data_IF_562768297906
#
_entry.id   IF_562768297906
#
_cell.length_a   1.000
_cell.length_b   1.000
_cell.length_c   1.000
_cell.angle_alpha   90.00
_cell.angle_beta   90.00
_cell.angle_gamma   90.00
#
_symmetry.space_group_name_H-M   'P 1'
#
loop_
_entity.id
_entity.type
_entity.pdbx_description
1 polymer ?
#
# COMPACT_ATOMS: atom_id res chain seq x y z
N UNK A 1 -25.30 36.92 -5.66
CA UNK A 1 -24.34 37.04 -3.89
C UNK A 1 -23.43 35.79 -3.73
N UNK A 2 -22.09 36.66 -4.43
CA UNK A 2 -20.72 36.00 -4.23
C UNK A 2 -20.60 35.49 -2.62
N UNK A 3 -20.37 34.58 -2.23
CA UNK A 3 -19.87 34.17 -1.11
C UNK A 3 -18.51 34.66 -0.82
N UNK A 4 -18.27 35.24 0.01
CA UNK A 4 -16.75 35.87 0.34
C UNK A 4 -15.69 34.33 0.71
N UNK A 5 -16.30 33.15 1.31
CA UNK A 5 -15.77 32.32 1.48
C UNK A 5 -15.61 31.54 0.61
N UNK A 6 -15.60 31.41 -1.01
CA UNK A 6 -15.22 30.65 -1.58
C UNK A 6 -14.12 31.29 -2.28
N UNK A 7 -13.05 30.11 -2.07
CA UNK A 7 -11.45 30.34 -2.75
C UNK A 7 -11.38 29.46 -4.04
N UNK A 8 -12.68 29.48 -4.97
CA UNK A 8 -12.62 28.87 -6.19
C UNK A 8 -13.61 29.38 -6.67
N UNK A 9 -13.50 29.89 -8.20
CA UNK A 9 -14.50 30.22 -8.95
C UNK A 9 -15.56 29.23 -9.34
N UNK A 10 -16.93 29.35 -9.35
CA UNK A 10 -17.55 28.62 -10.11
C UNK A 10 -17.73 28.16 -11.24
N UNK A 11 -18.30 27.01 -11.10
CA UNK A 11 -18.01 25.81 -12.26
C UNK A 11 -18.38 26.54 -13.61
N UNK A 12 -19.50 26.81 -13.83
CA UNK A 12 -19.88 27.69 -14.90
C UNK A 12 -19.19 28.79 -15.40
N UNK A 13 -17.91 29.98 -14.40
CA UNK A 13 -17.24 30.88 -14.75
C UNK A 13 -16.12 29.86 -15.22
N UNK A 14 -15.53 28.52 -14.57
CA UNK A 14 -14.53 28.33 -15.19
C UNK A 14 -14.36 27.62 -16.29
N UNK A 15 -16.19 27.23 -16.88
CA UNK A 15 -16.54 26.22 -18.02
C UNK A 15 -16.52 27.77 -19.24
N UNK A 16 -16.79 29.21 -18.76
CA UNK A 16 -16.64 30.49 -19.55
C UNK A 16 -15.16 30.35 -19.95
N UNK A 17 -14.48 30.66 -18.73
CA UNK A 17 -13.00 30.97 -18.91
C UNK A 17 -12.38 30.05 -19.80
N UNK A 18 -12.53 28.99 -19.65
CA UNK A 18 -11.82 27.51 -20.79
C UNK A 18 -12.53 27.65 -21.98
N UNK A 19 -13.97 27.91 -22.45
CA UNK A 19 -14.12 28.17 -23.52
C UNK A 19 -13.88 29.28 -24.12
N UNK A 20 -13.48 30.81 -23.93
CA UNK A 20 -12.54 31.37 -24.32
C UNK A 20 -11.25 31.17 -24.62
N UNK A 21 -10.45 31.05 -23.46
CA UNK A 21 -9.54 30.41 -23.71
C UNK A 21 -9.23 29.54 -25.02
N UNK A 22 -10.16 28.24 -25.19
CA UNK A 22 -10.22 27.80 -26.28
C UNK A 22 -10.00 28.51 -27.50
N UNK A 23 -11.62 29.58 -27.74
CA UNK A 23 -11.61 30.45 -28.37
C UNK A 23 -10.91 31.32 -29.12
N UNK A 24 -9.48 31.33 -28.39
CA UNK A 24 -8.57 32.17 -28.27
C UNK A 24 -7.42 31.80 -29.10
N UNK A 25 -7.49 29.93 -28.81
CA UNK A 25 -5.91 28.97 -29.70
C UNK A 25 -6.86 28.74 -30.87
N UNK A 26 -6.10 29.40 -32.01
CA UNK A 26 -6.25 29.42 -33.13
C UNK A 26 -5.90 27.45 -33.69
N UNK A 27 -6.60 26.63 -33.24
CA UNK A 27 -6.30 25.42 -33.08
C UNK A 27 -5.55 25.31 -35.02
N UNK A 28 -4.34 25.51 -35.12
CA UNK A 28 -3.80 24.51 -36.50
C UNK A 28 -3.96 23.09 -35.98
N UNK A 29 -5.39 22.56 -36.25
CA UNK A 29 -5.21 21.47 -36.04
C UNK A 29 -4.36 19.93 -36.79
N UNK A 30 -3.46 20.02 -36.43
CA UNK A 30 -2.63 19.08 -37.07
C UNK A 30 -3.22 18.02 -36.24
N UNK A 31 -3.74 17.04 -36.85
CA UNK A 31 -4.01 15.49 -36.77
C UNK A 31 -2.76 14.67 -35.94
N UNK A 32 -1.73 15.24 -36.20
CA UNK A 32 -0.38 14.96 -35.74
C UNK A 32 0.03 14.63 -34.23
N UNK A 33 -0.93 15.57 -33.41
CA UNK A 33 -0.72 15.51 -32.36
C UNK A 33 -1.71 14.46 -31.32
N UNK A 34 -2.53 13.79 -31.93
CA UNK A 34 -3.22 12.87 -31.46
C UNK A 34 -2.82 11.22 -31.36
N UNK A 35 -2.07 11.21 -33.00
CA UNK A 35 -1.69 9.92 -32.89
C UNK A 35 -0.13 9.63 -32.08
N UNK A 36 0.59 10.93 -31.68
CA UNK A 36 1.82 10.68 -30.84
C UNK A 36 1.40 10.75 -29.65
N UNK A 37 -0.45 11.56 -28.97
CA UNK A 37 -0.34 10.97 -28.01
C UNK A 37 -1.03 9.73 -27.52
N UNK A 38 -1.40 9.05 -28.35
CA UNK A 38 -1.73 7.83 -28.44
C UNK A 38 -1.08 6.89 -28.66
N UNK A 39 0.26 7.25 -29.54
CA UNK A 39 1.54 6.26 -29.14
C UNK A 39 2.34 6.40 -27.50
N UNK A 40 1.93 7.28 -27.10
CA UNK A 40 2.49 7.66 -25.53
C UNK A 40 1.97 6.75 -24.64
N UNK A 41 0.37 6.93 -24.91
CA UNK A 41 -0.54 6.37 -23.45
C UNK A 41 -0.65 4.50 -24.05
N UNK A 42 -0.40 4.47 -25.18
CA UNK A 42 -0.84 2.88 -25.48
C UNK A 42 0.48 2.46 -24.80
N UNK A 43 0.23 1.26 -23.98
CA UNK A 43 1.21 -0.03 -23.40
C UNK A 43 1.68 0.91 -21.95
N UNK A 44 1.17 2.13 -21.52
CA UNK A 44 1.34 2.46 -20.13
C UNK A 44 1.17 1.80 -18.73
N UNK A 45 1.69 1.73 -18.25
CA UNK A 45 1.20 0.76 -16.67
C UNK A 45 -0.18 1.41 -16.27
N UNK A 46 -1.15 0.68 -15.94
CA UNK A 46 -2.42 1.10 -15.37
C UNK A 46 -2.69 0.57 -13.84
N UNK A 47 -2.79 0.90 -13.05
CA UNK A 47 -2.80 0.47 -11.94
C UNK A 47 -1.61 0.21 -11.16
N UNK A 48 -1.36 -0.95 -10.53
CA UNK A 48 -0.20 -1.15 -9.18
C UNK A 48 0.89 -1.91 -10.41
N UNK A 49 2.15 -1.28 -10.03
CA UNK A 49 3.08 -1.80 -10.53
C UNK A 49 3.34 -3.12 -9.92
N UNK A 50 3.45 -4.38 -10.78
CA UNK A 50 3.92 -5.73 -9.97
C UNK A 50 5.52 -5.57 -9.54
N UNK A 51 6.18 -4.76 -9.96
CA UNK A 51 7.83 -4.56 -8.92
C UNK A 51 7.04 -4.15 -7.65
N UNK A 52 6.46 -3.46 -7.27
CA UNK A 52 6.41 -2.74 -6.14
C UNK A 52 4.98 -3.49 -5.22
N UNK A 53 4.55 -4.88 -6.05
CA UNK A 53 3.43 -5.19 -5.19
C UNK A 53 1.95 -4.80 -5.91
N UNK A 54 1.07 -5.62 -5.67
CA UNK A 54 -0.40 -5.26 -6.34
C UNK A 54 -0.99 -5.53 -5.35
N UNK A 55 -2.59 -4.75 -5.62
CA UNK A 55 -3.57 -4.72 -4.48
C UNK A 55 -4.69 -5.60 -5.44
N UNK A 56 -5.27 -6.65 -4.89
CA UNK A 56 -6.22 -7.77 -4.83
C UNK A 56 -7.24 -7.75 -4.03
N UNK A 57 -8.09 -6.65 -4.00
CA UNK A 57 -9.26 -6.53 -3.02
C UNK A 57 -8.66 -6.54 -1.79
N UNK A 58 -8.96 -7.48 -0.97
CA UNK A 58 -8.02 -7.38 0.49
C UNK A 58 -6.84 -8.18 0.36
N UNK A 59 -6.36 -8.48 -0.87
CA UNK A 59 -5.32 -9.61 -0.47
C UNK A 59 -4.27 -8.26 -1.51
N UNK A 60 -2.96 -8.73 -0.80
CA UNK A 60 -1.53 -7.70 -0.99
C UNK A 60 -0.46 -9.18 -1.49
N UNK A 61 0.05 -8.87 -2.83
CA UNK A 61 1.06 -9.99 -3.53
C UNK A 61 2.02 -9.31 -4.21
N UNK A 62 3.19 -9.76 -3.63
CA UNK A 62 4.15 -8.59 -4.21
C UNK A 62 5.33 -10.10 -4.90
N UNK A 63 5.27 -10.03 -6.51
CA UNK A 63 5.51 -11.33 -7.06
C UNK A 63 6.99 -11.25 -7.04
N UNK A 64 8.04 -10.12 -7.09
CA UNK A 64 9.48 -10.50 -6.76
C UNK A 64 9.83 -10.61 -5.46
N UNK A 65 9.41 -10.18 -4.03
CA UNK A 65 9.32 -10.92 -2.90
C UNK A 65 9.00 -12.35 -3.07
N UNK A 66 8.16 -12.80 -3.50
CA UNK A 66 7.19 -13.90 -3.63
C UNK A 66 6.48 -14.23 -2.34
N UNK A 67 6.13 -12.98 -1.88
CA UNK A 67 4.91 -13.18 -0.83
C UNK A 67 3.45 -12.30 -1.27
N UNK A 68 2.76 -12.86 -0.23
CA UNK A 68 1.24 -12.20 0.15
C UNK A 68 0.59 -12.16 1.12
N UNK A 69 -0.32 -11.64 1.95
CA UNK A 69 -0.63 -11.65 2.93
C UNK A 69 -1.99 -11.17 2.59
N UNK A 70 -3.13 -11.36 3.50
CA UNK A 70 -4.66 -10.56 3.14
C UNK A 70 -4.53 -9.25 4.70
N UNK A 71 -5.17 -8.32 4.12
CA UNK A 71 -5.80 -7.37 5.26
C UNK A 71 -7.16 -7.48 5.77
N UNK A 72 -7.98 -7.28 6.79
CA UNK A 72 -9.04 -7.57 6.77
C UNK A 72 -10.04 -6.88 6.40
N UNK A 73 -11.45 -7.23 6.27
CA UNK A 73 -12.69 -6.54 5.72
C UNK A 73 -12.59 -5.07 5.93
N UNK A 74 -12.95 -4.16 5.26
CA UNK A 74 -13.37 -2.55 6.04
C UNK A 74 -11.89 -2.01 5.62
N UNK A 75 -10.67 -2.04 5.42
CA UNK A 75 -9.43 -1.49 4.84
C UNK A 75 -9.35 -1.53 3.70
N UNK A 76 -8.54 -0.25 3.43
CA UNK A 76 -7.94 0.46 1.92
C UNK A 76 -6.68 0.24 2.28
N UNK A 77 -6.31 -0.15 1.19
CA UNK A 77 -4.50 -0.06 0.91
C UNK A 77 -4.27 0.68 0.24
N UNK A 78 -3.31 1.42 0.54
CA UNK A 78 -2.19 2.68 -0.15
C UNK A 78 -0.69 1.70 -0.29
N UNK A 79 -0.35 1.91 -1.46
CA UNK A 79 1.04 0.89 -1.91
C UNK A 79 1.90 2.25 -2.21
N UNK A 80 3.34 1.98 -1.78
CA UNK A 80 4.41 2.63 -2.53
C UNK A 80 5.62 1.78 -2.87
N UNK A 81 7.00 2.33 -2.86
CA UNK A 81 7.62 1.66 -3.11
C UNK A 81 8.68 1.15 -1.72
N UNK A 82 8.35 1.61 -0.95
CA UNK A 82 8.66 1.93 0.67
C UNK A 82 8.31 0.76 1.91
N UNK A 83 6.83 0.79 1.65
CA UNK A 83 5.81 -0.09 2.60
C UNK A 83 4.36 0.02 1.98
N UNK A 84 3.85 -0.72 2.34
CA UNK A 84 2.00 -1.03 2.37
C UNK A 84 1.42 -0.25 3.38
N UNK A 85 0.43 0.74 3.42
CA UNK A 85 -0.35 1.04 4.43
C UNK A 85 -1.61 0.50 4.10
N UNK A 86 -2.09 -0.29 5.10
CA UNK A 86 -3.89 -0.72 5.33
C UNK A 86 -4.20 0.22 6.17
N UNK A 87 -5.50 0.70 6.02
CA UNK A 87 -6.32 1.81 7.26
C UNK A 87 -7.55 1.41 7.31
N UNK A 88 -8.55 1.38 8.37
CA UNK A 88 -10.05 1.84 8.22
C UNK A 88 -10.69 2.82 8.82
N UNK A 89 -11.82 3.11 8.66
CA UNK A 89 -12.25 4.40 9.33
C UNK A 89 -12.42 4.47 10.69
N UNK A 90 -12.14 3.16 11.35
CA UNK A 90 -11.52 3.36 12.97
C UNK A 90 -10.45 3.56 13.58
N UNK A 91 -9.44 4.09 12.63
CA UNK A 91 -8.24 4.34 12.79
C UNK A 91 -7.17 3.35 13.22
N UNK A 92 -7.34 2.50 12.78
CA UNK A 92 -6.92 0.87 12.91
C UNK A 92 -5.62 1.08 12.06
N UNK A 93 -4.56 0.78 11.89
CA UNK A 93 -3.41 0.77 10.70
C UNK A 93 -2.65 -0.33 10.64
N UNK A 94 -2.42 -1.16 9.33
CA UNK A 94 -1.44 -2.48 9.15
C UNK A 94 -0.36 -1.69 8.22
N UNK A 95 0.93 -1.69 8.59
CA UNK A 95 1.75 -1.11 7.98
C UNK A 95 3.00 -2.29 7.63
N UNK A 96 2.95 -2.49 6.41
CA UNK A 96 3.84 -3.47 6.17
C UNK A 96 5.44 -2.85 5.37
N UNK A 97 6.35 -3.56 6.00
CA UNK A 97 8.26 -3.19 5.13
C UNK A 97 8.66 -4.31 5.46
N UNK A 98 10.02 -4.10 4.81
CA UNK A 98 11.33 -4.73 4.67
C UNK A 98 11.95 -4.42 5.94
N UNK A 99 12.73 -5.47 6.92
CA UNK A 99 13.56 -4.85 7.74
C UNK A 99 14.67 -4.60 7.42
N UNK A 100 15.45 -3.94 7.89
CA UNK A 100 16.82 -3.26 7.99
C UNK A 100 17.48 -4.28 7.88
N UNK A 101 18.34 -4.62 7.02
CA UNK A 101 19.67 -6.05 6.55
C UNK A 101 20.50 -5.63 7.11
N UNK A 102 21.04 -4.41 7.57
CA UNK A 102 22.35 -4.34 8.26
C UNK A 102 21.94 -4.58 9.96
N UNK A 103 21.16 -4.47 9.99
CA UNK A 103 20.70 -4.44 11.64
C UNK A 103 19.83 -5.98 11.89
N UNK A 104 19.15 -6.47 10.45
CA UNK A 104 18.92 -7.54 10.84
C UNK A 104 19.80 -8.92 10.97
N UNK A 105 20.83 -8.75 10.08
CA UNK A 105 22.06 -9.60 9.79
C UNK A 105 22.71 -9.59 11.39
N UNK A 106 23.07 -7.73 11.85
CA UNK A 106 23.70 -8.08 13.18
C UNK A 106 22.85 -8.65 14.34
N UNK A 107 21.55 -8.67 14.42
CA UNK A 107 20.63 -9.33 15.40
C UNK A 107 20.66 -10.97 15.65
N UNK A 108 20.85 -11.44 13.76
CA UNK A 108 21.18 -13.17 13.18
C UNK A 108 19.58 -13.87 14.09
N UNK A 109 19.11 -12.97 14.61
CA UNK A 109 17.72 -13.54 14.86
C UNK A 109 16.25 -12.55 15.07
N UNK A 110 15.41 -13.25 15.02
CA UNK A 110 14.05 -12.21 14.87
C UNK A 110 13.85 -11.62 15.78
N UNK A 111 13.81 -12.07 17.32
CA UNK A 111 13.49 -11.84 18.82
C UNK A 111 14.63 -10.71 19.00
N UNK A 112 15.57 -11.13 19.13
CA UNK A 112 16.94 -10.06 18.93
C UNK A 112 16.61 -8.67 18.06
N UNK A 113 16.64 -8.78 17.00
CA UNK A 113 16.02 -8.01 16.09
C UNK A 113 15.19 -7.13 16.23
N UNK A 114 13.84 -7.71 16.72
CA UNK A 114 12.63 -6.90 17.30
C UNK A 114 12.83 -6.14 18.78
N UNK A 115 13.77 -7.09 19.67
CA UNK A 115 14.21 -6.02 21.29
C UNK A 115 14.98 -4.88 20.44
N UNK A 116 15.70 -4.72 19.55
CA UNK A 116 16.05 -3.62 19.01
C UNK A 116 15.23 -2.67 18.65
N UNK A 117 14.46 -2.75 18.22
CA UNK A 117 13.43 -2.22 17.55
C UNK A 117 13.05 -1.33 18.32
N UNK A 118 12.60 0.38 18.29
CA UNK A 118 12.16 1.09 18.76
C UNK A 118 11.31 2.18 17.62
N UNK A 119 10.13 2.16 18.19
CA UNK A 119 8.86 3.22 17.63
C UNK A 119 9.09 4.73 19.20
N UNK A 120 9.68 6.01 18.19
CA UNK A 120 9.28 7.12 19.29
C UNK A 120 9.83 7.29 20.56
N UNK A 121 11.63 6.20 20.04
CA UNK A 121 11.87 5.74 21.50
C UNK A 121 11.38 4.61 22.40
N UNK A 122 10.32 4.31 22.28
CA UNK A 122 10.14 3.16 23.14
C UNK A 122 10.15 1.97 22.35
N UNK A 123 10.86 0.88 23.48
CA UNK A 123 10.92 -0.58 23.00
C UNK A 123 9.41 -1.28 23.00
N UNK A 124 9.51 -2.64 22.07
CA UNK A 124 8.87 -3.67 22.02
C UNK A 124 8.77 -4.52 24.14
N UNK A 125 7.84 -5.26 24.20
CA UNK A 125 8.33 -5.67 25.71
C UNK A 125 6.96 -7.10 25.08
N UNK A 126 7.04 -8.16 25.98
CA UNK A 126 6.26 -9.12 25.76
C UNK A 126 6.71 -10.34 24.60
N UNK A 127 7.65 -10.20 23.80
CA UNK A 127 8.33 -10.33 22.81
C UNK A 127 7.88 -12.01 22.41
N UNK A 128 7.40 -12.59 22.07
CA UNK A 128 7.41 -13.96 21.59
C UNK A 128 7.45 -14.71 20.19
N UNK A 129 8.06 -15.92 20.43
CA UNK A 129 8.00 -16.43 19.26
C UNK A 129 7.25 -17.12 18.53
N UNK A 130 7.06 -17.46 16.88
CA UNK A 130 5.75 -17.84 16.09
C UNK A 130 6.66 -18.69 15.27
N UNK A 131 5.48 -19.49 14.60
CA UNK A 131 5.34 -19.86 13.31
C UNK A 131 4.52 -19.17 12.76
N UNK A 132 5.39 -18.54 11.32
CA UNK A 132 4.00 -17.87 10.48
C UNK A 132 4.61 -18.87 9.02
N UNK A 133 3.68 -19.79 8.97
CA UNK A 133 3.42 -20.48 7.85
C UNK A 133 5.20 -21.12 7.35
N UNK A 134 5.12 -21.54 8.25
CA UNK A 134 6.81 -22.47 8.46
C UNK A 134 7.86 -21.22 8.14
N UNK A 135 7.85 -20.40 8.69
CA UNK A 135 8.59 -19.23 8.64
C UNK A 135 9.09 -18.70 10.02
N UNK A 136 10.19 -18.48 10.69
CA UNK A 136 10.41 -18.40 12.23
C UNK A 136 10.19 -16.78 12.10
N UNK A 137 9.08 -16.16 13.01
CA UNK A 137 8.85 -15.02 13.54
C UNK A 137 8.67 -14.60 15.13
N UNK A 138 8.96 -13.38 15.21
CA UNK A 138 8.71 -12.99 16.57
C UNK A 138 7.30 -11.97 16.64
N UNK A 139 6.93 -11.65 17.60
CA UNK A 139 5.95 -10.55 17.81
C UNK A 139 6.10 -9.75 19.29
N UNK A 140 5.60 -8.33 19.40
CA UNK A 140 6.07 -7.92 20.74
C UNK A 140 5.17 -6.70 20.37
N UNK A 141 4.94 -5.92 21.86
CA UNK A 141 3.93 -4.72 21.85
C UNK A 141 4.12 -3.92 22.62
N UNK A 142 3.72 -3.00 22.14
CA UNK A 142 3.99 -1.43 22.72
C UNK A 142 3.19 -0.61 22.71
N UNK A 143 2.96 0.64 23.57
CA UNK A 143 2.07 1.88 23.11
C UNK A 143 2.49 2.80 22.77
N UNK A 144 2.43 3.71 22.00
CA UNK A 144 2.90 4.76 21.10
C UNK A 144 2.04 5.86 21.25
N UNK A 145 2.02 6.77 20.71
CA UNK A 145 1.56 8.22 21.17
C UNK A 145 1.75 8.74 19.48
N UNK A 146 0.67 8.96 18.72
CA UNK A 146 0.58 9.15 17.07
C UNK A 146 -0.52 10.50 16.70
N UNK A 147 0.38 11.33 16.52
CA UNK A 147 -0.65 12.72 16.27
C UNK A 147 -1.30 13.20 17.81
N UNK A 148 -1.04 13.04 18.74
CA UNK A 148 -1.54 13.05 19.89
C UNK A 148 -2.58 12.13 20.49
N UNK A 149 -2.37 11.12 19.70
CA UNK A 149 -3.65 9.72 20.68
C UNK A 149 -2.70 8.22 20.62
N UNK A 150 -2.72 7.69 21.83
CA UNK A 150 -2.24 6.79 22.50
C UNK A 150 -2.78 5.91 21.48
N UNK A 151 -1.60 4.84 20.94
CA UNK A 151 -2.18 3.52 20.11
C UNK A 151 -1.50 2.27 20.25
N UNK A 152 -1.82 0.98 20.86
CA UNK A 152 -1.46 -0.14 20.88
C UNK A 152 -0.54 -0.31 19.95
N UNK A 153 0.28 -0.54 19.68
CA UNK A 153 1.19 -1.33 18.56
C UNK A 153 1.84 -2.20 19.07
N UNK A 154 1.82 -3.42 17.64
CA UNK A 154 2.17 -4.58 18.33
C UNK A 154 3.03 -5.18 16.77
N UNK A 155 4.22 -5.41 16.61
CA UNK A 155 5.31 -5.43 15.39
C UNK A 155 5.01 -6.85 15.80
N UNK A 156 5.10 -7.65 14.11
CA UNK A 156 5.59 -8.63 13.91
C UNK A 156 7.02 -8.44 12.87
N UNK A 157 7.43 -9.56 13.39
CA UNK A 157 8.64 -9.44 12.64
C UNK A 157 9.02 -11.11 12.05
N UNK A 158 9.30 -11.33 10.41
CA UNK A 158 8.51 -12.85 9.87
C UNK A 158 10.11 -12.52 8.83
N UNK A 159 10.47 -14.35 9.46
CA UNK A 159 12.13 -14.15 8.56
C UNK A 159 12.01 -15.00 7.42
N UNK A 160 12.54 -14.50 6.22
CA UNK A 160 12.43 -14.90 5.01
C UNK A 160 13.50 -15.40 4.57
N UNK A 161 14.73 -15.40 5.33
CA UNK A 161 16.07 -16.05 5.23
C UNK A 161 17.08 -15.52 6.24
N UNK A 162 18.13 -16.00 6.13
CA UNK A 162 19.29 -15.53 6.81
C UNK A 162 19.39 -13.41 6.83
N UNK A 163 18.95 -13.08 5.51
CA UNK A 163 19.24 -11.43 5.07
C UNK A 163 18.15 -10.65 5.23
N UNK A 164 17.00 -11.37 5.06
CA UNK A 164 15.99 -10.99 4.95
C UNK A 164 14.75 -11.34 5.88
N UNK A 165 13.94 -10.25 6.50
CA UNK A 165 12.91 -10.21 7.44
C UNK A 165 11.91 -9.11 6.82
N UNK A 166 10.99 -9.60 7.10
CA UNK A 166 9.43 -8.55 6.62
C UNK A 166 8.97 -8.13 8.20
N UNK A 167 8.18 -7.03 7.87
CA UNK A 167 7.79 -6.32 9.40
C UNK A 167 6.35 -5.94 8.96
N UNK A 168 5.28 -6.61 10.14
CA UNK A 168 4.00 -5.83 10.33
C UNK A 168 3.84 -5.01 11.30
N UNK A 169 3.45 -3.94 11.26
CA UNK A 169 3.25 -3.52 12.31
C UNK A 169 1.61 -2.63 12.48
N UNK A 170 1.01 -3.20 13.43
CA UNK A 170 -0.52 -2.99 13.41
C UNK A 170 -0.38 -1.68 14.94
N UNK A 171 -0.86 -0.66 14.32
CA UNK A 171 -1.43 0.61 15.23
C UNK A 171 -2.88 0.37 15.19
N UNK A 172 -3.37 0.07 16.76
CA UNK A 172 -4.48 0.25 17.35
C UNK A 172 -5.11 0.89 18.22
N UNK A 173 -6.54 2.01 17.87
CA UNK A 173 -7.10 2.58 19.01
C UNK A 173 -7.02 1.72 20.32
N UNK A 174 -6.43 2.24 21.70
CA UNK A 174 -7.05 1.22 22.74
C UNK A 174 -8.55 0.61 23.12
N UNK A 175 -9.15 1.49 22.54
CA UNK A 175 -11.25 1.12 22.11
C UNK A 175 -10.99 0.32 21.29
N UNK A 176 -10.32 0.22 20.45
CA UNK A 176 -10.51 -1.27 19.60
C UNK A 176 -9.74 -2.17 19.68
N UNK A 177 -9.03 -2.63 20.54
CA UNK A 177 -7.79 -3.38 20.26
C UNK A 177 -8.23 -4.99 20.64
N UNK A 178 -9.79 -5.48 21.46
CA UNK A 178 -10.27 -6.24 21.79
C UNK A 178 -11.17 -6.67 20.62
N UNK A 179 -11.76 -5.81 19.71
CA UNK A 179 -12.71 -5.93 18.97
C UNK A 179 -12.09 -6.62 17.46
N UNK A 180 -10.64 -5.85 17.41
CA UNK A 180 -9.12 -6.05 16.36
C UNK A 180 -8.55 -7.43 16.38
N UNK A 181 -8.57 -7.86 17.89
CA UNK A 181 -7.12 -8.19 17.72
C UNK A 181 -7.26 -10.01 16.95
N UNK A 182 -8.79 -10.48 16.66
CA UNK A 182 -8.91 -11.99 15.85
C UNK A 182 -8.18 -11.34 14.62
N UNK A 183 -8.90 -10.69 14.11
CA UNK A 183 -8.59 -10.02 12.77
C UNK A 183 -7.35 -9.71 12.12
N UNK A 184 -6.70 -9.09 13.23
CA UNK A 184 -5.43 -8.86 13.11
C UNK A 184 -4.18 -9.95 12.87
N UNK A 185 -4.56 -10.79 14.12
CA UNK A 185 -3.84 -12.42 13.73
C UNK A 185 -3.99 -12.58 12.35
N UNK A 186 -5.27 -12.97 11.97
CA UNK A 186 -5.95 -13.71 10.87
C UNK A 186 -5.11 -13.41 10.01
N UNK A 187 -4.76 -11.89 9.99
CA UNK A 187 -3.75 -10.77 8.78
C UNK A 187 -1.92 -11.76 9.11
N UNK A 188 -1.77 -11.66 9.96
CA UNK A 188 -0.29 -11.74 10.24
C UNK A 188 -0.34 -13.45 9.82
N UNK A 189 -1.31 -14.68 10.29
CA UNK A 189 -1.15 -16.12 9.40
C UNK A 189 -1.67 -16.24 8.05
N UNK A 190 -1.92 -15.09 7.41
CA UNK A 190 -2.37 -15.05 6.26
C UNK A 190 -1.34 -14.95 5.71
N UNK A 191 -0.16 -14.24 5.73
CA UNK A 191 1.39 -13.92 5.98
C UNK A 191 2.15 -15.53 5.05
N UNK A 192 2.29 -15.37 3.89
CA UNK A 192 3.16 -17.02 3.39
C UNK A 192 3.70 -16.24 1.52
N UNK A 193 4.35 -17.74 1.70
CA UNK A 193 5.48 -17.25 0.51
C UNK A 193 4.19 -17.46 -0.41
N UNK A 194 4.50 -16.89 -1.93
CA UNK A 194 4.06 -17.43 -3.24
C UNK A 194 4.63 -18.74 -3.77
N UNK A 195 3.63 -19.49 -4.27
CA UNK A 195 3.96 -20.21 -5.33
C UNK A 195 4.62 -19.86 -6.55
N UNK A 196 5.71 -20.69 -7.28
CA UNK A 196 6.34 -20.12 -9.12
C UNK A 196 4.80 -19.27 -9.72
N UNK A 197 3.68 -20.25 -9.75
CA UNK A 197 2.69 -20.37 -10.45
C UNK A 197 1.54 -19.14 -10.42
N UNK A 198 1.55 -18.79 -8.95
CA UNK A 198 1.06 -17.17 -8.55
C UNK A 198 1.82 -16.43 -8.91
N UNK A 199 3.51 -16.85 -8.95
CA UNK A 199 3.95 -14.92 -9.12
C UNK A 199 4.06 -14.97 -10.67
N UNK A 200 4.10 -15.80 -11.24
CA UNK A 200 4.20 -15.97 -12.90
C UNK A 200 2.65 -15.62 -13.79
N UNK A 201 1.51 -15.62 -12.91
CA UNK A 201 0.08 -15.67 -13.06
C UNK A 201 -0.09 -14.04 -13.26
N UNK A 202 0.87 -13.12 -11.83
CA UNK A 202 0.85 -11.97 -11.75
C UNK A 202 1.22 -11.18 -12.89
N UNK A 203 0.48 -10.37 -13.67
CA UNK A 203 0.92 -9.68 -15.34
C UNK A 203 0.27 -8.68 -14.89
N UNK A 204 1.24 -7.33 -15.57
CA UNK A 204 0.84 -5.60 -15.28
C UNK A 204 -0.17 -5.60 -16.43
N UNK A 205 -0.66 -4.68 -15.86
CA UNK A 205 -1.90 -3.91 -16.13
C UNK A 205 -1.56 -3.39 -17.35
N UNK A 206 -2.09 -2.97 -18.60
CA UNK A 206 -1.64 -1.97 -19.55
C UNK A 206 -2.77 -1.10 -20.44
N UNK A 207 -2.74 0.27 -20.45
CA UNK A 207 -3.59 0.88 -21.65
C UNK A 207 -3.48 0.05 -22.63
N UNK A 208 -4.82 -0.19 -23.53
CA UNK A 208 -4.59 -0.54 -24.98
C UNK A 208 -5.68 0.40 -25.50
N UNK A 209 -4.82 0.97 -26.71
CA UNK A 209 -5.90 1.53 -27.50
C UNK A 209 -6.63 0.85 -28.58
N UNK A 210 -7.58 1.03 -29.18
CA UNK A 210 -8.43 0.34 -30.35
C UNK A 210 -9.16 1.73 -30.59
N UNK A 211 -8.62 1.24 -32.24
CA UNK A 211 -9.64 2.26 -32.93
C UNK A 211 -10.34 1.79 -33.67
N UNK A 212 -11.60 2.32 -33.05
CA UNK A 212 -13.04 1.58 -33.61
C UNK A 212 -13.65 2.58 -34.77
N UNK A 213 -14.35 1.65 -35.54
CA UNK A 213 -14.99 2.44 -36.94
C UNK A 213 -16.52 3.06 -36.70
N UNK A 214 -16.73 3.98 -37.18
CA UNK A 214 -18.09 4.63 -36.73
C UNK A 214 -19.02 3.50 -37.19
N UNK A 215 -19.48 3.65 -35.93
CA UNK A 215 -21.37 3.29 -36.13
C UNK A 215 -21.07 1.53 -35.05
N UNK A 216 -19.88 1.05 -35.02
CA UNK A 216 -19.58 0.31 -33.93
C UNK A 216 -20.42 0.22 -32.20
N UNK A 217 -21.51 -0.33 -32.15
CA UNK A 217 -21.96 -0.49 -30.65
C UNK A 217 -21.02 -1.40 -29.87
#
# INVERSE_FOLDING_TARGET
QHSIMSTHPLTSERITAAKQQVAMVQASGNKQGARAYDDMIDGLLFGDDPKQGIRKGRVFEHPDLGIRFEVPSGFTMLNSSTQLLARNNDGVEIIFTMANADTFLKAGDVSKYLAAIRIDATRFSGIETLDVNGMDAATGNTRVTKNGQSRDARLVVIREDNERAYQLLFLTPPKMAASMSTDLRRTTYSFRKMTRAEREAIKPLRIRLRTVKPGAT
#
